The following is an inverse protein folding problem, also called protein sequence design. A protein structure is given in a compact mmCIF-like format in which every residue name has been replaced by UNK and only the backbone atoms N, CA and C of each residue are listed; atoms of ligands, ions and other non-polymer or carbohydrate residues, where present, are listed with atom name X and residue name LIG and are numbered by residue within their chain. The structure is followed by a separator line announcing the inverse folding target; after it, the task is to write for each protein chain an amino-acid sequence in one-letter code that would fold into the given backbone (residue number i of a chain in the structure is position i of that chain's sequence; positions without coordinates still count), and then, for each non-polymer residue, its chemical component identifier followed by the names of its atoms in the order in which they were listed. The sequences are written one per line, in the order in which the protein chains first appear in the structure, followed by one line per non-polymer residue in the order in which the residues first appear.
data_IF_704467237390
#
_entry.id   IF_704467237390
#
_cell.length_a   1.000
_cell.length_b   1.000
_cell.length_c   1.000
_cell.angle_alpha   90.00
_cell.angle_beta   90.00
_cell.angle_gamma   90.00
#
_symmetry.space_group_name_H-M   'P 1'
#
loop_
_entity.id
_entity.type
_entity.pdbx_description
1 polymer ?
#
# COMPACT_ATOMS: atom_id res chain seq x y z
N UNK A 1 -17.20 13.16 -25.26
CA UNK A 1 -15.63 13.27 -24.67
C UNK A 1 -15.18 11.42 -24.43
N UNK A 2 -13.86 11.12 -24.88
CA UNK A 2 -14.07 10.03 -24.42
C UNK A 2 -13.39 9.46 -23.36
N UNK A 3 -13.98 8.71 -23.05
CA UNK A 3 -13.70 8.48 -21.30
C UNK A 3 -13.04 7.08 -21.08
N UNK A 4 -13.02 6.33 -22.12
CA UNK A 4 -11.98 4.44 -22.09
C UNK A 4 -11.67 5.06 -23.64
N UNK A 5 -11.00 4.04 -23.85
CA UNK A 5 -10.56 3.37 -25.35
C UNK A 5 -9.61 4.71 -26.44
N UNK A 6 -9.10 5.60 -25.95
CA UNK A 6 -8.85 6.28 -26.93
C UNK A 6 -7.66 5.84 -27.24
N UNK A 7 -6.99 5.00 -27.39
CA UNK A 7 -5.73 4.24 -28.64
C UNK A 7 -6.49 3.35 -29.66
N UNK A 8 -7.68 2.98 -29.30
CA UNK A 8 -8.82 2.35 -30.24
C UNK A 8 -8.81 3.53 -31.23
N UNK A 9 -9.52 4.76 -30.51
CA UNK A 9 -10.11 5.17 -31.62
C UNK A 9 -9.16 6.20 -32.25
N UNK A 10 -7.88 6.33 -31.89
CA UNK A 10 -6.72 6.62 -32.86
C UNK A 10 -5.66 5.69 -34.05
N UNK A 11 -6.51 4.39 -33.37
CA UNK A 11 -5.33 3.48 -34.21
C UNK A 11 -7.06 3.11 -35.87
N UNK A 12 -8.22 3.99 -35.10
CA UNK A 12 -9.32 3.65 -36.16
C UNK A 12 -8.97 4.61 -36.85
N UNK A 13 -8.76 5.99 -36.62
CA UNK A 13 -8.87 7.49 -37.04
C UNK A 13 -7.23 6.72 -38.16
N UNK A 14 -6.26 6.72 -37.64
CA UNK A 14 -4.97 5.77 -38.62
C UNK A 14 -5.44 5.40 -39.76
N UNK A 15 -6.11 3.88 -39.62
CA UNK A 15 -7.09 3.02 -40.13
C UNK A 15 -7.56 3.69 -41.63
N UNK A 16 -8.13 4.47 -40.95
CA UNK A 16 -9.08 5.38 -41.87
C UNK A 16 -10.94 4.72 -41.66
N UNK A 17 -11.11 4.62 -40.89
CA UNK A 17 -12.33 4.22 -40.56
C UNK A 17 -13.23 5.09 -40.67
N UNK A 18 -14.49 5.42 -41.11
CA UNK A 18 -15.61 6.43 -40.60
C UNK A 18 -16.33 6.46 -39.70
N UNK A 19 -16.64 4.88 -38.99
CA UNK A 19 -17.47 4.82 -37.76
C UNK A 19 -16.43 3.31 -37.10
N UNK A 20 -16.71 3.60 -35.74
CA UNK A 20 -16.49 2.42 -34.74
C UNK A 20 -17.34 1.87 -33.76
N UNK A 21 -17.54 0.63 -33.59
CA UNK A 21 -18.56 0.99 -32.36
C UNK A 21 -18.08 1.56 -31.08
N UNK A 22 -19.32 2.01 -30.61
CA UNK A 22 -18.88 2.95 -28.84
C UNK A 22 -19.83 2.99 -28.70
N UNK A 23 -19.62 3.17 -27.48
CA UNK A 23 -20.58 3.06 -26.14
C UNK A 23 -21.04 4.18 -25.67
N UNK A 24 -22.51 5.24 -26.38
CA UNK A 24 -22.43 6.22 -25.63
C UNK A 24 -23.61 6.06 -24.28
N UNK A 25 -22.97 7.29 -23.10
CA UNK A 25 -23.34 6.92 -22.04
C UNK A 25 -23.40 8.76 -21.18
N UNK A 26 -24.35 9.09 -20.98
CA UNK A 26 -24.79 10.32 -20.12
C UNK A 26 -24.27 10.12 -18.84
N UNK A 27 -22.74 10.63 -18.77
CA UNK A 27 -22.16 10.35 -17.11
C UNK A 27 -22.16 12.35 -16.35
N UNK A 28 -22.26 11.87 -15.18
CA UNK A 28 -21.37 13.11 -14.38
C UNK A 28 -20.26 13.24 -14.96
N UNK A 29 -19.59 14.54 -14.65
CA UNK A 29 -18.10 14.49 -14.31
C UNK A 29 -17.07 13.82 -13.92
N UNK A 30 -17.97 14.03 -12.46
CA UNK A 30 -17.23 13.46 -11.40
C UNK A 30 -17.24 11.40 -11.85
N UNK A 31 -18.44 10.69 -12.76
CA UNK A 31 -18.30 9.45 -12.59
C UNK A 31 -17.17 9.20 -14.00
N UNK A 32 -17.14 10.34 -14.84
CA UNK A 32 -16.32 9.92 -15.85
C UNK A 32 -14.66 10.12 -14.93
N UNK A 33 -14.48 11.34 -14.00
CA UNK A 33 -13.42 11.18 -13.54
C UNK A 33 -13.02 9.50 -12.50
N UNK A 34 -13.83 9.40 -12.12
CA UNK A 34 -13.88 7.79 -11.35
C UNK A 34 -13.45 6.58 -12.55
N UNK A 35 -14.39 6.52 -13.39
CA UNK A 35 -14.38 5.52 -14.25
C UNK A 35 -12.20 6.31 -14.98
N UNK A 36 -12.02 7.21 -15.26
CA UNK A 36 -10.66 7.11 -15.85
C UNK A 36 -9.89 6.96 -14.74
N UNK A 37 -9.80 7.18 -13.32
CA UNK A 37 -8.85 7.02 -12.66
C UNK A 37 -9.31 5.14 -12.35
N UNK A 38 -10.27 4.34 -11.96
CA UNK A 38 -10.21 3.21 -12.37
C UNK A 38 -9.33 2.73 -13.36
N UNK A 39 -9.59 3.00 -15.03
CA UNK A 39 -8.94 2.45 -16.24
C UNK A 39 -7.58 2.36 -15.85
N UNK A 40 -6.93 3.72 -15.26
CA UNK A 40 -5.67 3.87 -14.97
C UNK A 40 -5.09 3.31 -14.09
N UNK A 41 -5.89 2.28 -12.89
CA UNK A 41 -5.18 1.58 -11.89
C UNK A 41 -5.44 0.49 -12.57
N UNK A 42 -6.39 0.05 -13.78
CA UNK A 42 -5.58 -1.72 -14.20
C UNK A 42 -4.54 -1.29 -15.20
N UNK A 43 -4.13 -0.71 -15.61
CA UNK A 43 -2.78 -0.28 -16.72
C UNK A 43 -1.28 -1.22 -15.49
N UNK A 44 -0.78 -2.06 -16.04
CA UNK A 44 -0.10 -3.01 -15.71
C UNK A 44 1.38 -3.02 -15.51
N UNK A 45 1.65 -1.35 -15.20
CA UNK A 45 3.05 -0.61 -14.94
C UNK A 45 2.72 0.35 -13.41
N UNK A 46 1.70 -0.07 -12.26
CA UNK A 46 1.86 1.36 -11.56
C UNK A 46 2.58 0.41 -10.44
N UNK A 47 3.32 1.11 -9.76
CA UNK A 47 3.90 0.79 -8.27
C UNK A 47 2.87 0.75 -6.79
N UNK A 48 2.97 -0.41 -6.38
CA UNK A 48 2.46 -0.38 -4.98
C UNK A 48 1.96 1.03 -4.62
N UNK A 49 2.69 2.27 -4.08
CA UNK A 49 2.40 3.30 -3.64
C UNK A 49 1.78 4.15 -4.48
N UNK A 50 1.66 4.23 -5.90
CA UNK A 50 0.48 4.78 -7.05
C UNK A 50 -0.63 4.14 -6.58
N UNK A 51 -0.60 3.08 -6.93
CA UNK A 51 -1.91 2.38 -6.54
C UNK A 51 -2.70 2.71 -5.02
N UNK A 52 -1.81 2.29 -4.18
CA UNK A 52 -2.39 2.80 -3.16
C UNK A 52 -2.93 4.28 -2.83
N UNK A 53 -2.46 5.41 -3.63
CA UNK A 53 -2.83 6.83 -3.26
C UNK A 53 -3.55 6.48 -4.43
N UNK A 54 -4.05 6.18 -5.38
CA UNK A 54 -5.22 5.91 -6.46
C UNK A 54 -6.61 5.31 -5.89
N UNK A 55 -6.25 4.16 -4.71
CA UNK A 55 -7.55 3.32 -4.09
C UNK A 55 -7.57 4.51 -2.88
N UNK A 56 -6.97 5.43 -2.60
CA UNK A 56 -7.29 6.75 -1.63
C UNK A 56 -8.06 7.70 -2.10
N UNK A 57 -7.89 8.10 -3.17
CA UNK A 57 -8.49 8.81 -3.95
C UNK A 57 -9.99 8.40 -4.23
N UNK A 58 -10.07 7.01 -4.55
CA UNK A 58 -11.45 6.66 -4.97
C UNK A 58 -12.42 6.73 -3.36
N UNK A 59 -11.80 6.29 -2.33
CA UNK A 59 -12.39 6.11 -1.23
C UNK A 59 -12.78 7.59 -0.65
N UNK A 60 -12.02 8.59 -0.87
CA UNK A 60 -11.91 10.22 -0.35
C UNK A 60 -13.06 11.12 -1.13
N UNK A 61 -12.58 11.11 -2.57
CA UNK A 61 -12.80 11.70 -3.06
C UNK A 61 -14.55 11.21 -4.39
N UNK A 62 -14.30 10.00 -4.06
CA UNK A 62 -15.38 9.45 -5.12
C UNK A 62 -16.45 8.67 -3.54
N UNK A 63 -15.75 8.77 -2.23
CA UNK A 63 -17.17 7.96 -1.18
C UNK A 63 -17.08 6.39 -1.38
N UNK A 64 -16.58 6.14 -2.20
CA UNK A 64 -16.47 4.24 -2.23
C UNK A 64 -15.75 3.59 -0.85
N UNK A 65 -16.62 2.49 -0.49
CA UNK A 65 -16.14 1.63 0.47
C UNK A 65 -14.95 0.49 -0.27
N UNK A 66 -14.00 -0.61 0.60
CA UNK A 66 -13.50 -0.91 0.17
C UNK A 66 -13.91 -2.14 -0.34
N UNK A 67 -14.89 -2.53 -0.16
CA UNK A 67 -15.24 -3.63 -0.89
C UNK A 67 -16.18 -2.72 -2.54
N UNK A 68 -16.01 -1.62 -2.23
CA UNK A 68 -16.45 -1.47 -3.96
C UNK A 68 -15.47 -1.14 -4.69
N UNK A 69 -14.73 -0.37 -3.97
CA UNK A 69 -12.94 -0.32 -4.76
C UNK A 69 -12.46 -1.12 -5.09
N UNK A 70 -13.02 -3.10 -4.35
CA UNK A 70 -12.03 -3.97 -5.17
C UNK A 70 -12.65 -4.50 -6.00
N UNK A 71 -13.62 -4.54 -5.93
CA UNK A 71 -15.01 -5.17 -7.19
C UNK A 71 -14.77 -4.23 -8.75
N UNK A 72 -14.25 -2.96 -8.61
CA UNK A 72 -14.07 -2.06 -9.58
C UNK A 72 -12.77 -2.16 -10.39
N UNK A 73 -11.77 -2.55 -9.12
CA UNK A 73 -10.30 -2.78 -9.61
C UNK A 73 -10.07 -4.15 -9.99
N UNK A 74 -10.77 -4.85 -10.18
CA UNK A 74 -10.50 -6.34 -10.78
C UNK A 74 -10.82 -7.25 -9.49
N UNK A 75 -11.54 -7.16 -8.83
CA UNK A 75 -12.21 -8.10 -7.84
C UNK A 75 -11.29 -8.43 -6.42
N UNK A 76 -10.46 -7.31 -6.54
CA UNK A 76 -9.57 -7.51 -5.23
C UNK A 76 -10.34 -7.44 -4.00
N UNK A 77 -10.35 -8.31 -2.83
CA UNK A 77 -10.94 -8.32 -1.56
C UNK A 77 -10.74 -6.87 -0.84
N UNK A 78 -11.73 -6.64 0.28
CA UNK A 78 -11.64 -5.50 1.27
C UNK A 78 -10.38 -5.49 1.95
N UNK A 79 -9.63 -6.85 2.43
CA UNK A 79 -8.64 -6.79 3.03
C UNK A 79 -7.35 -6.11 2.09
N UNK A 80 -7.40 -7.22 1.07
CA UNK A 80 -6.26 -6.73 0.35
C UNK A 80 -6.39 -4.74 -0.44
N UNK A 81 -6.87 -4.54 -0.59
CA UNK A 81 -7.92 -3.12 -0.92
C UNK A 81 -7.08 -2.77 0.66
N UNK A 82 -7.62 -2.99 1.59
CA UNK A 82 -7.26 -2.25 3.19
C UNK A 82 -5.14 -2.34 3.21
N UNK A 83 -4.85 -3.18 2.86
CA UNK A 83 -2.91 -3.60 3.02
C UNK A 83 -2.68 -2.80 2.27
N UNK A 84 -2.80 -2.48 1.14
CA UNK A 84 -2.69 -1.54 0.07
C UNK A 84 -2.63 -0.28 0.49
N UNK A 85 -3.67 0.72 1.13
CA UNK A 85 -3.97 1.64 1.47
C UNK A 85 -2.93 1.86 2.31
N UNK A 86 -2.83 1.00 3.62
CA UNK A 86 -1.65 0.74 4.90
C UNK A 86 -0.21 1.52 4.60
N UNK A 87 -0.14 1.13 3.16
CA UNK A 87 1.58 1.14 2.60
C UNK A 87 1.59 2.74 2.95
N UNK A 88 0.44 3.76 2.53
CA UNK A 88 0.64 4.85 2.54
C UNK A 88 1.27 5.65 3.97
N UNK A 89 1.21 4.88 5.31
CA UNK A 89 1.04 5.41 6.44
C UNK A 89 3.17 5.18 6.77
N UNK A 90 3.54 3.86 5.83
CA UNK A 90 4.94 4.45 5.65
C UNK A 90 5.73 5.79 5.92
N UNK A 91 6.93 5.48 6.36
CA UNK A 91 7.28 6.97 6.24
C UNK A 91 7.93 6.94 4.86
N UNK A 92 8.44 8.53 4.31
CA UNK A 92 8.45 8.96 2.87
C UNK A 92 9.78 8.17 2.21
N UNK A 93 10.99 8.05 3.01
CA UNK A 93 11.97 7.17 2.96
C UNK A 93 11.80 5.38 2.53
N UNK A 94 10.42 4.85 2.98
CA UNK A 94 10.54 3.98 2.48
C UNK A 94 9.32 3.56 1.28
N UNK A 95 8.74 4.61 1.40
CA UNK A 95 7.76 5.00 0.15
C UNK A 95 9.04 5.37 -1.29
N UNK A 96 9.86 6.14 -0.88
CA UNK A 96 10.53 6.33 -2.10
C UNK A 96 11.01 5.07 -2.20
N UNK A 97 11.55 4.77 -1.71
CA UNK A 97 12.27 3.12 -2.12
C UNK A 97 11.57 2.03 -2.92
N UNK A 98 10.33 2.49 -2.38
CA UNK A 98 9.21 1.16 -3.51
C UNK A 98 9.28 1.92 -5.12
N UNK A 99 8.88 3.26 -4.70
CA UNK A 99 8.82 3.91 -6.26
C UNK A 99 10.04 3.83 -7.10
N UNK A 100 10.98 4.43 -6.44
CA UNK A 100 12.21 3.71 -7.18
C UNK A 100 12.51 2.07 -7.30
N UNK A 101 11.52 1.46 -7.11
CA UNK A 101 11.86 0.33 -7.49
C UNK A 101 12.87 -0.71 -6.81
N UNK A 102 13.71 -0.13 -5.70
CA UNK A 102 14.20 -0.73 -4.91
C UNK A 102 14.09 -2.03 -3.55
N UNK A 103 12.69 -1.78 -3.08
CA UNK A 103 11.79 -2.19 -2.29
C UNK A 103 10.34 -2.99 -3.34
N UNK A 104 9.65 -4.01 -2.96
CA UNK A 104 8.71 -4.56 -3.57
C UNK A 104 7.73 -4.33 -2.49
N UNK A 105 6.28 -4.72 -2.69
CA UNK A 105 5.37 -4.22 -1.47
C UNK A 105 5.39 -5.31 -0.71
N UNK A 106 6.05 -6.77 -0.98
CA UNK A 106 5.97 -7.82 0.38
C UNK A 106 6.95 -7.67 1.04
N UNK A 107 7.93 -6.53 0.64
CA UNK A 107 9.34 -6.33 1.45
C UNK A 107 8.76 -5.42 2.69
N UNK A 108 7.81 -4.25 2.60
CA UNK A 108 7.62 -3.33 2.93
C UNK A 108 6.11 -3.50 3.90
N UNK A 109 5.42 -4.62 3.36
CA UNK A 109 4.39 -4.40 4.55
C UNK A 109 4.18 -5.03 5.53
N UNK A 110 5.32 -5.50 6.26
CA UNK A 110 5.83 -5.88 7.29
C UNK A 110 6.40 -4.70 7.99
N UNK A 111 6.96 -3.86 7.43
CA UNK A 111 7.24 -2.49 8.31
C UNK A 111 6.50 -2.00 8.72
N UNK A 112 5.12 -2.18 8.30
CA UNK A 112 3.98 -1.01 8.98
C UNK A 112 3.50 -1.33 10.30
N UNK A 113 4.18 -2.51 10.74
CA UNK A 113 3.91 -2.82 11.88
C UNK A 113 5.12 -1.98 13.09
N UNK A 114 6.39 -0.90 12.74
CA UNK A 114 6.95 -0.84 13.28
C UNK A 114 6.97 0.59 13.50
N UNK A 115 7.75 1.15 14.40
CA UNK A 115 7.91 2.76 14.40
C UNK A 115 9.05 3.84 13.80
N UNK A 116 9.06 4.29 13.29
CA UNK A 116 9.98 5.60 12.47
C UNK A 116 11.82 5.08 12.91
N UNK A 117 11.93 5.21 13.98
CA UNK A 117 13.19 4.76 14.35
C UNK A 117 13.92 3.48 13.90
N UNK A 118 12.51 2.51 14.63
CA UNK A 118 13.20 0.77 14.23
C UNK A 118 13.10 0.55 12.66
N UNK A 119 12.54 1.34 11.61
CA UNK A 119 12.25 1.58 10.26
C UNK A 119 14.03 2.17 9.62
N UNK A 120 14.03 3.19 10.13
CA UNK A 120 15.38 3.81 10.08
C UNK A 120 17.03 3.05 10.17
N UNK A 121 16.74 2.23 11.04
CA UNK A 121 17.87 1.16 11.71
C UNK A 121 17.44 -0.08 10.68
N UNK A 122 16.59 -1.10 10.31
CA UNK A 122 16.64 -1.84 9.38
C UNK A 122 16.81 -1.66 8.17
N UNK A 123 16.15 -0.25 7.50
CA UNK A 123 16.08 -0.09 5.82
C UNK A 123 17.13 -0.04 5.12
N UNK A 124 18.06 0.28 5.95
CA UNK A 124 19.94 0.32 5.11
C UNK A 124 20.83 -1.03 4.65
N UNK A 125 19.92 -2.09 6.05
CA UNK A 125 20.51 -3.67 5.84
C UNK A 125 19.29 -3.85 5.12
N UNK A 126 18.17 -3.56 5.01
CA UNK A 126 17.58 -4.59 3.88
C UNK A 126 17.77 -4.33 2.37
N UNK A 127 17.75 -2.65 2.17
CA UNK A 127 18.74 -2.41 0.72
C UNK A 127 20.13 -3.25 0.52
N UNK A 128 20.76 -3.20 1.23
CA UNK A 128 22.45 -3.45 0.89
C UNK A 128 21.88 -4.94 1.17
N UNK A 129 22.01 -5.65 1.87
CA UNK A 129 21.87 -7.20 1.73
C UNK A 129 20.49 -7.62 1.08
N UNK A 130 19.99 -6.96 0.47
CA UNK A 130 18.81 -7.69 -0.26
C UNK A 130 18.02 -8.49 0.13
N UNK A 131 17.34 -8.31 1.71
CA UNK A 131 16.65 -8.92 2.22
C UNK A 131 14.99 -9.29 1.65
N UNK A 132 14.83 -10.39 1.74
CA UNK A 132 13.56 -11.41 1.46
C UNK A 132 12.59 -10.96 2.16
N UNK A 133 11.30 -10.95 1.62
CA UNK A 133 9.97 -10.45 2.92
C UNK A 133 10.01 -11.39 3.88
N UNK A 134 10.09 -12.78 3.38
CA UNK A 134 10.41 -13.44 4.77
C UNK A 134 11.39 -13.31 5.63
N UNK A 135 12.63 -12.93 5.35
CA UNK A 135 13.60 -12.37 5.98
C UNK A 135 13.42 -11.00 6.87
N UNK A 136 12.81 -10.41 6.12
CA UNK A 136 12.53 -9.95 6.97
C UNK A 136 11.11 -9.81 8.21
N UNK A 137 10.53 -10.75 7.97
CA UNK A 137 9.05 -11.02 8.86
C UNK A 137 9.97 -12.07 10.14
N UNK A 138 10.82 -12.66 9.51
CA UNK A 138 11.91 -13.50 10.83
C UNK A 138 12.48 -12.72 11.58
N UNK A 139 13.19 -11.66 10.87
CA UNK A 139 14.08 -10.78 11.50
C UNK A 139 12.90 -10.10 13.07
N UNK A 140 11.98 -9.14 12.16
CA UNK A 140 10.94 -8.64 12.99
C UNK A 140 10.16 -9.63 14.26
N UNK A 141 9.95 -11.26 13.94
CA UNK A 141 9.66 -11.80 14.86
C UNK A 141 10.49 -12.08 16.19
N UNK A 142 11.86 -12.19 15.99
CA UNK A 142 13.29 -12.08 16.96
C UNK A 142 12.48 -10.73 17.74
N UNK A 143 12.86 -9.48 16.81
CA UNK A 143 12.72 -8.33 17.69
C UNK A 143 11.49 -8.23 18.52
N UNK A 144 10.37 -8.24 18.19
CA UNK A 144 8.84 -8.45 18.89
C UNK A 144 9.51 -9.64 20.26
N UNK A 145 10.16 -10.60 20.09
CA UNK A 145 10.29 -11.51 21.35
C UNK A 145 11.31 -10.99 22.24
N UNK A 146 12.09 -9.97 21.73
CA UNK A 146 13.10 -9.71 22.69
C UNK A 146 12.64 -8.41 23.25
N UNK A 147 12.08 -7.72 22.67
CA UNK A 147 10.93 -6.38 23.67
C UNK A 147 10.14 -7.02 24.56
N UNK A 148 9.42 -7.86 23.92
CA UNK A 148 8.49 -8.70 25.14
C UNK A 148 8.88 -9.06 26.12
N UNK A 149 10.85 -9.98 25.77
CA UNK A 149 11.33 -10.58 27.17
C UNK A 149 11.99 -9.27 28.25
N UNK A 150 12.47 -8.37 27.34
CA UNK A 150 12.67 -6.78 28.29
C UNK A 150 11.54 -6.58 29.28
N UNK A 151 10.69 -6.14 28.58
CA UNK A 151 9.61 -5.49 29.29
C UNK A 151 8.38 -6.48 30.24
N UNK A 152 9.39 -7.47 30.29
CA UNK A 152 8.25 -8.60 31.31
C UNK A 152 9.47 -8.72 32.67
N UNK A 153 10.93 -8.32 31.83
CA UNK A 153 11.19 -8.52 33.41
C UNK A 153 11.93 -6.63 33.76
N UNK A 154 11.68 -5.57 33.07
CA UNK A 154 11.28 -4.70 33.63
C UNK A 154 10.22 -4.35 34.78
N UNK A 155 8.71 -5.43 34.41
CA UNK A 155 7.94 -5.14 35.52
C UNK A 155 8.30 -6.06 36.42
N UNK A 156 8.91 -7.16 36.29
CA UNK A 156 9.39 -7.80 37.04
C UNK A 156 10.69 -7.57 38.18
N UNK A 157 11.21 -6.63 37.53
CA UNK A 157 11.92 -5.87 38.48
C UNK A 157 11.51 -4.54 39.41
N UNK A 158 10.21 -4.09 39.18
CA UNK A 158 9.37 -3.01 39.38
C UNK A 158 8.33 -3.31 40.70
N UNK A 159 8.08 -4.71 40.62
CA UNK A 159 7.17 -5.20 42.03
C UNK A 159 7.90 -6.27 42.99
N UNK A 160 9.63 -5.95 42.85
CA UNK A 160 10.04 -6.41 44.31
C UNK A 160 9.67 -5.63 45.10
N UNK A 161 9.44 -6.07 46.47
CA UNK A 161 8.97 -5.47 47.60
C UNK A 161 10.07 -5.18 48.14
N UNK A 162 10.22 -4.07 49.07
CA UNK A 162 11.60 -3.76 49.24
C UNK A 162 11.60 -4.45 50.78
N UNK A 163 12.88 -4.27 51.34
CA UNK A 163 13.36 -5.57 52.38
C UNK A 163 12.68 -5.07 53.38
N UNK A 164 12.00 -5.21 54.64
CA UNK A 164 11.94 -5.14 55.55
C UNK A 164 12.84 -4.45 56.64
N UNK A 165 12.30 -3.49 57.12
CA UNK A 165 13.29 -2.43 58.08
C UNK A 165 14.30 -3.22 58.90
N UNK A 166 15.22 -3.12 58.66
CA UNK A 166 15.99 -4.25 60.23
C UNK A 166 16.08 -3.46 61.73
N UNK A 167 15.33 -3.82 62.63
CA UNK A 167 15.24 -3.12 63.89
C UNK A 167 16.83 -3.89 65.22
#
# INVERSE_FOLDING_TARGET
VIVAGERRYRAATKAGLEKIPALVRTLSDQHKLELSLIENIQRQNLNAIETATAYLKLRDQFNLTLEQIGQRVGGKSPSAVSNTLRLLRLPEVVRQAVVDGKLSEGQVRPLISLDEAQIADILPKIIQEEWSARRIEQYLAILKRTEASDSAQKTAKAQRPAPPPQY
#
